data_IF_130180583234
#
_entry.id   IF_130180583234
#
_cell.length_a   1.000
_cell.length_b   1.000
_cell.length_c   1.000
_cell.angle_alpha   90.00
_cell.angle_beta   90.00
_cell.angle_gamma   90.00
#
_symmetry.space_group_name_H-M   'P 1'
#
loop_
_entity.id
_entity.type
_entity.pdbx_description
1 polymer ?
#
# COMPACT_ATOMS: atom_id res chain seq x y z
N UNK A 1 2.29 1.97 -23.03
CA UNK A 1 2.69 2.47 -21.42
C UNK A 1 2.09 0.96 -21.37
N UNK A 2 3.03 -0.22 -20.40
CA UNK A 2 2.48 -1.30 -19.86
C UNK A 2 2.55 -0.43 -18.82
N UNK A 3 1.20 -0.94 -17.95
CA UNK A 3 0.64 -0.43 -16.67
C UNK A 3 1.67 -0.78 -15.72
N UNK A 4 1.72 -0.05 -14.84
CA UNK A 4 2.80 0.14 -13.76
C UNK A 4 2.43 -0.81 -12.95
N UNK A 5 3.18 -1.55 -12.37
CA UNK A 5 2.96 -2.92 -11.59
C UNK A 5 2.69 -2.28 -10.06
N UNK A 6 1.22 -3.12 -9.23
CA UNK A 6 0.72 -2.16 -8.04
C UNK A 6 0.98 -3.57 -7.40
N UNK A 7 1.46 -2.92 -6.07
CA UNK A 7 1.36 -4.18 -5.12
C UNK A 7 -0.03 -3.69 -3.89
N UNK A 8 -1.22 -4.69 -4.02
CA UNK A 8 -1.91 -4.79 -3.14
C UNK A 8 -1.71 -5.71 -1.61
N UNK A 9 -1.93 -4.75 -0.36
CA UNK A 9 -1.97 -5.65 1.13
C UNK A 9 -3.11 -5.51 1.30
N UNK A 10 -3.61 -6.25 1.97
CA UNK A 10 -5.35 -6.29 2.97
C UNK A 10 -4.34 -6.54 4.23
N UNK A 11 -4.32 -5.51 5.24
CA UNK A 11 -3.76 -5.73 6.44
C UNK A 11 -5.11 -5.90 7.23
N UNK A 12 -5.59 -7.11 7.54
CA UNK A 12 -6.23 -7.69 8.73
C UNK A 12 -5.96 -7.25 9.86
N UNK A 13 -6.30 -6.23 10.79
CA UNK A 13 -6.36 -6.27 12.42
C UNK A 13 -6.98 -6.87 13.13
N UNK A 14 -6.72 -8.24 12.99
CA UNK A 14 -7.31 -9.15 14.09
C UNK A 14 -8.89 -9.02 14.05
N UNK A 15 -9.25 -9.58 12.88
CA UNK A 15 -11.06 -9.69 12.13
C UNK A 15 -11.48 -11.54 12.56
N UNK A 16 -12.43 -11.57 12.79
CA UNK A 16 -13.36 -12.95 13.15
C UNK A 16 -12.57 -13.87 11.86
N UNK A 17 -12.47 -14.92 12.10
CA UNK A 17 -12.04 -16.10 11.58
C UNK A 17 -13.15 -15.95 10.18
N UNK A 18 -14.37 -16.15 10.04
CA UNK A 18 -14.83 -15.45 8.86
C UNK A 18 -14.68 -14.16 8.27
N UNK A 19 -14.36 -13.34 8.55
CA UNK A 19 -13.85 -12.42 7.88
C UNK A 19 -12.60 -12.35 6.99
N UNK A 20 -11.40 -13.21 8.02
CA UNK A 20 -10.22 -13.08 8.17
C UNK A 20 -10.61 -14.38 6.36
N UNK A 21 -11.27 -15.51 6.14
CA UNK A 21 -11.31 -16.41 5.21
C UNK A 21 -11.67 -15.35 4.16
N UNK A 22 -12.76 -15.21 4.35
CA UNK A 22 -13.10 -13.59 2.87
C UNK A 22 -12.19 -13.13 2.31
N UNK A 23 -11.24 -12.12 3.73
CA UNK A 23 -10.06 -11.84 2.86
C UNK A 23 -9.05 -12.86 2.22
N UNK A 24 -8.83 -14.00 2.08
CA UNK A 24 -7.96 -15.15 1.79
C UNK A 24 -8.68 -15.77 0.16
N UNK A 25 -9.90 -15.65 0.35
CA UNK A 25 -10.81 -15.63 -0.87
C UNK A 25 -10.72 -14.79 -2.06
N UNK A 26 -10.75 -13.45 -1.68
CA UNK A 26 -10.91 -12.33 -1.95
C UNK A 26 -9.38 -11.85 -2.61
N UNK A 27 -8.37 -12.02 -1.82
CA UNK A 27 -6.60 -12.57 -2.49
C UNK A 27 -6.17 -13.65 -3.26
N UNK A 28 -7.32 -14.82 -3.74
CA UNK A 28 -7.33 -15.91 -4.67
C UNK A 28 -7.33 -15.57 -5.49
N UNK A 29 -8.94 -14.88 -5.29
CA UNK A 29 -9.66 -14.65 -6.94
C UNK A 29 -9.41 -13.03 -7.45
N UNK A 30 -8.73 -12.37 -6.40
CA UNK A 30 -7.84 -11.07 -6.79
C UNK A 30 -6.90 -11.76 -7.94
N UNK A 31 -5.90 -12.33 -7.28
CA UNK A 31 -5.01 -12.67 -7.96
C UNK A 31 -5.05 -14.00 -9.52
N UNK A 32 -6.27 -14.13 -9.52
CA UNK A 32 -6.35 -15.08 -10.46
C UNK A 32 -6.84 -14.09 -11.47
N UNK A 33 -7.88 -13.42 -11.26
CA UNK A 33 -8.18 -11.92 -12.25
C UNK A 33 -7.06 -11.43 -12.79
N UNK A 34 -5.89 -10.56 -11.88
CA UNK A 34 -4.68 -10.25 -12.57
C UNK A 34 -4.13 -11.50 -13.70
N UNK A 35 -3.69 -12.18 -13.50
CA UNK A 35 -3.59 -13.44 -14.41
C UNK A 35 -4.16 -13.58 -15.71
N UNK A 36 -5.16 -14.04 -15.27
CA UNK A 36 -6.13 -13.94 -16.33
C UNK A 36 -5.70 -12.78 -17.54
N UNK A 37 -5.97 -11.32 -16.72
CA UNK A 37 -5.77 -9.98 -17.29
C UNK A 37 -4.04 -9.78 -18.09
N UNK A 38 -3.61 -10.41 -17.67
CA UNK A 38 -1.95 -10.59 -17.85
C UNK A 38 -1.36 -8.75 -17.36
N UNK A 39 -1.50 -8.61 -16.32
CA UNK A 39 -0.93 -7.40 -15.42
C UNK A 39 -0.38 -7.98 -14.22
N UNK A 40 1.23 -7.54 -14.25
CA UNK A 40 1.87 -7.48 -12.87
C UNK A 40 1.39 -7.35 -11.64
N UNK A 41 0.08 -6.80 -11.56
CA UNK A 41 -0.13 -6.42 -9.80
C UNK A 41 -0.14 -8.05 -9.02
N UNK A 42 0.43 -7.55 -8.11
CA UNK A 42 0.28 -8.43 -7.28
C UNK A 42 -0.73 -8.02 -5.85
N UNK A 43 -1.42 -9.10 -5.21
CA UNK A 43 -2.08 -9.22 -3.84
C UNK A 43 -1.95 -10.15 -2.66
N UNK A 44 -1.91 -9.90 -1.60
CA UNK A 44 -1.70 -10.66 -0.67
C UNK A 44 -2.35 -9.72 0.84
N UNK A 45 -2.65 -10.75 1.69
CA UNK A 45 -2.68 -10.41 3.20
C UNK A 45 -2.00 -10.90 4.22
N UNK A 46 -2.17 -9.59 5.04
CA UNK A 46 -1.15 -9.62 6.20
C UNK A 46 -2.38 -9.85 7.37
N UNK A 47 -2.82 -10.43 8.08
CA UNK A 47 -3.10 -10.77 9.92
C UNK A 47 -2.73 -10.29 10.97
N UNK A 48 -3.09 -9.75 11.67
CA UNK A 48 -2.49 -9.47 13.26
C UNK A 48 -3.88 -10.55 14.12
N UNK A 49 -2.45 -11.35 15.07
CA UNK A 49 -3.36 -11.92 16.24
C UNK A 49 -5.03 -10.88 16.85
N UNK A 50 -4.81 -9.74 17.00
CA UNK A 50 -5.77 -8.86 17.56
C UNK A 50 -6.14 -7.77 16.97
N UNK A 51 -6.85 -6.88 17.48
CA UNK A 51 -7.06 -4.98 16.93
C UNK A 51 -5.98 -4.23 17.84
N UNK A 52 -5.50 -3.87 16.91
CA UNK A 52 -4.49 -3.08 17.15
C UNK A 52 -4.61 -1.55 16.84
N UNK A 53 -5.38 -1.90 15.98
CA UNK A 53 -6.36 0.21 15.71
C UNK A 53 -5.38 0.04 14.10
N UNK A 54 -6.19 1.23 13.45
CA UNK A 54 -5.81 1.64 12.15
C UNK A 54 -4.73 1.66 11.73
N UNK A 55 -3.46 2.69 12.68
CA UNK A 55 -2.33 2.87 12.94
C UNK A 55 -1.11 1.99 12.94
N UNK A 56 -1.58 0.95 13.35
CA UNK A 56 -0.72 -0.07 13.67
C UNK A 56 -0.78 -0.67 12.25
N UNK A 57 -2.49 -1.39 11.86
CA UNK A 57 -2.34 -2.16 10.48
C UNK A 57 -1.96 -1.08 9.32
N UNK A 58 -2.03 -0.21 9.39
CA UNK A 58 -1.39 0.62 8.08
C UNK A 58 0.68 0.56 8.19
N UNK A 59 1.18 0.77 9.55
CA UNK A 59 2.49 0.73 9.85
C UNK A 59 2.86 -1.10 9.28
N UNK A 60 1.54 -2.01 10.08
CA UNK A 60 2.14 -3.34 9.70
C UNK A 60 2.18 -3.83 8.06
N UNK A 61 1.33 -2.99 7.46
CA UNK A 61 1.49 -2.96 5.86
C UNK A 61 2.85 -2.44 5.45
N UNK A 62 2.86 -0.91 5.47
CA UNK A 62 4.09 -0.92 5.25
C UNK A 62 5.66 -1.57 5.14
N UNK A 63 5.60 -1.97 6.76
CA UNK A 63 7.12 -2.96 7.03
C UNK A 63 6.55 -4.20 6.62
N UNK A 64 5.30 -4.69 5.81
CA UNK A 64 5.56 -5.76 4.92
C UNK A 64 5.10 -5.31 3.44
N UNK A 65 5.61 -3.96 2.79
CA UNK A 65 6.17 -3.88 1.65
C UNK A 65 7.45 -4.21 0.80
N UNK A 66 6.92 -4.61 -0.68
CA UNK A 66 8.08 -4.99 -1.48
C UNK A 66 9.48 -4.24 -1.65
N UNK A 67 10.89 -4.39 -1.38
CA UNK A 67 11.91 -3.51 -1.53
C UNK A 67 11.99 -2.79 -2.96
N UNK A 68 12.02 -1.58 -2.74
CA UNK A 68 12.10 -0.86 -4.35
C UNK A 68 11.15 0.12 -4.43
N UNK A 69 9.65 0.05 -3.42
CA UNK A 69 8.76 0.52 -3.64
C UNK A 69 8.74 2.27 -3.25
N UNK A 70 8.66 3.03 -4.45
CA UNK A 70 8.60 4.57 -4.36
C UNK A 70 7.26 4.84 -3.87
N UNK A 71 6.10 4.94 -3.81
CA UNK A 71 5.03 5.51 -3.58
C UNK A 71 4.02 4.01 -2.51
N UNK A 72 3.52 5.10 -1.28
CA UNK A 72 2.68 4.23 -0.20
C UNK A 72 1.45 5.09 -0.44
N UNK A 73 0.41 3.99 -1.27
CA UNK A 73 -0.55 4.60 -0.44
C UNK A 73 -1.78 3.72 0.35
N UNK A 74 -2.65 4.44 1.16
CA UNK A 74 -3.94 3.99 1.84
C UNK A 74 -5.44 3.81 1.36
N UNK A 75 -5.72 2.95 1.23
CA UNK A 75 -7.65 2.74 1.09
C UNK A 75 -8.16 1.94 1.96
N UNK A 76 -9.35 2.83 2.50
CA UNK A 76 -10.23 1.91 3.09
C UNK A 76 -10.98 1.32 2.68
N UNK A 77 -11.13 -0.01 3.27
CA UNK A 77 -11.80 -1.17 2.78
C UNK A 77 -13.33 -1.42 3.00
N UNK A 78 -13.76 0.24 3.37
CA UNK A 78 -15.40 0.58 3.48
C UNK A 78 -15.97 0.42 2.25
N UNK A 79 -14.65 0.49 1.01
CA UNK A 79 -15.44 1.42 -0.06
C UNK A 79 -16.10 2.44 -0.53
N UNK A 80 -15.43 3.59 0.20
CA UNK A 80 -16.08 4.83 0.57
C UNK A 80 -15.09 5.42 -0.90
N UNK A 81 -14.03 5.22 -1.33
CA UNK A 81 -13.24 5.02 -2.52
C UNK A 81 -13.28 4.57 -3.71
N UNK A 82 -14.17 4.42 -4.66
CA UNK A 82 -13.90 3.97 -6.00
C UNK A 82 -12.59 3.39 -6.56
N UNK A 83 -12.88 2.44 -7.12
CA UNK A 83 -10.96 1.65 -7.67
C UNK A 83 -10.85 2.77 -8.68
N UNK A 84 -11.37 2.96 -9.56
CA UNK A 84 -11.22 4.35 -10.46
C UNK A 84 -10.59 5.60 -9.92
N UNK A 85 -11.06 5.87 -8.96
CA UNK A 85 -10.66 7.14 -8.19
C UNK A 85 -9.59 7.03 -7.95
N UNK A 86 -9.14 5.45 -6.95
CA UNK A 86 -7.70 5.65 -6.70
C UNK A 86 -6.80 5.41 -7.98
N UNK A 87 -6.90 4.96 -8.68
CA UNK A 87 -5.77 4.47 -9.96
C UNK A 87 -5.70 6.53 -10.50
N UNK A 88 -6.45 6.96 -10.81
CA UNK A 88 -6.55 8.51 -10.97
C UNK A 88 -5.52 9.08 -10.05
N UNK A 89 -5.75 8.85 -8.82
CA UNK A 89 -4.98 9.55 -7.92
C UNK A 89 -3.53 9.14 -8.13
N UNK A 90 -3.48 7.71 -8.24
CA UNK A 90 -2.36 6.74 -8.26
C UNK A 90 -1.30 7.69 -9.22
N UNK A 91 -2.23 7.56 -10.53
CA UNK A 91 -1.18 7.98 -11.54
C UNK A 91 -0.98 9.37 -11.70
N UNK A 92 -1.74 10.56 -10.83
CA UNK A 92 -1.33 11.72 -10.39
C UNK A 92 -0.16 11.49 -9.60
N UNK A 93 0.01 10.80 -8.78
CA UNK A 93 1.27 10.98 -7.52
C UNK A 93 2.14 10.91 -8.37
N UNK A 94 2.38 9.55 -9.23
CA UNK A 94 4.03 8.90 -10.00
C UNK A 94 4.18 10.51 -10.98
N UNK A 95 3.33 11.23 -11.67
CA UNK A 95 3.69 12.29 -12.48
C UNK A 95 4.37 13.11 -11.25
N UNK A 96 4.08 13.32 -9.89
CA UNK A 96 4.45 14.57 -9.04
C UNK A 96 5.44 14.44 -8.53
N UNK A 97 6.11 15.37 -8.39
CA UNK A 97 7.58 15.10 -7.56
C UNK A 97 7.42 14.69 -6.12
N UNK A 98 7.93 14.08 -5.72
CA UNK A 98 7.93 13.18 -3.94
C UNK A 98 7.70 14.60 -3.77
N UNK A 99 6.70 14.71 -2.60
CA UNK A 99 6.11 15.85 -1.57
C UNK A 99 7.81 15.16 -0.36
N UNK A 100 8.42 15.54 -0.04
CA UNK A 100 9.21 15.47 0.88
C UNK A 100 8.37 15.95 2.16
N UNK A 101 7.27 14.89 3.12
CA UNK A 101 6.81 15.46 4.46
C UNK A 101 8.47 15.80 5.03
N UNK A 102 8.44 17.27 5.65
CA UNK A 102 9.29 17.71 6.34
C UNK A 102 9.09 17.00 8.19
N UNK A 103 9.76 15.69 8.22
CA UNK A 103 9.10 15.34 9.70
C UNK A 103 10.68 14.66 9.66
N UNK A 104 11.86 15.77 10.11
CA UNK A 104 12.84 15.45 11.36
C UNK A 104 12.45 15.41 12.11
N UNK A 105 12.58 14.31 13.37
CA UNK A 105 13.36 14.96 14.24
C UNK A 105 14.83 14.97 14.20
N UNK A 106 14.83 16.29 14.21
CA UNK A 106 16.44 17.32 14.20
C UNK A 106 16.58 16.89 15.08
N UNK A 107 17.48 15.74 16.05
CA UNK A 107 18.71 16.73 16.72
C UNK A 107 19.37 16.95 15.80
N UNK A 108 19.86 18.23 15.74
CA UNK A 108 20.92 18.69 15.25
C UNK A 108 21.87 18.53 15.46
N UNK A 109 23.23 17.94 14.47
CA UNK A 109 24.56 18.38 14.77
C UNK A 109 25.28 17.77 13.13
N UNK A 110 25.91 18.61 12.60
CA UNK A 110 27.25 18.14 11.53
C UNK A 110 26.38 18.48 10.21
N UNK A 111 27.38 19.68 9.25
CA UNK A 111 27.45 19.44 7.99
C UNK A 111 27.49 18.24 7.49
N UNK A 112 27.04 17.93 5.99
CA UNK A 112 27.22 17.26 4.68
C UNK A 112 26.71 17.82 3.40
N UNK A 113 27.29 18.61 2.86
CA UNK A 113 26.71 18.81 1.04
C UNK A 113 27.15 17.49 0.66
N UNK A 114 26.00 17.42 0.08
CA UNK A 114 24.90 16.55 -1.29
C UNK A 114 24.85 16.85 -2.40
N UNK A 115 25.81 16.10 -3.50
CA UNK A 115 25.43 15.83 -4.63
C UNK A 115 24.37 15.07 -4.95
N UNK A 116 23.53 15.57 -6.13
CA UNK A 116 22.36 14.48 -6.72
C UNK A 116 22.34 13.33 -7.06
N UNK A 117 22.04 12.27 -6.72
CA UNK A 117 22.56 10.96 -6.69
C UNK A 117 21.57 10.45 -7.75
N UNK A 118 21.27 10.00 -8.91
CA UNK A 118 20.87 9.39 -10.20
C UNK A 118 19.71 8.77 -9.79
N UNK A 119 18.20 9.19 -10.30
CA UNK A 119 17.16 8.37 -9.80
C UNK A 119 17.08 7.25 -10.52
N UNK A 120 16.55 5.84 -9.92
CA UNK A 120 16.82 4.75 -11.12
C UNK A 120 15.48 4.38 -11.38
N UNK A 121 15.80 3.63 -13.23
CA UNK A 121 14.52 3.83 -13.73
C UNK A 121 13.51 2.72 -13.72
N UNK A 122 12.95 2.80 -12.18
CA UNK A 122 11.64 1.72 -12.64
C UNK A 122 10.90 1.86 -11.03
N UNK A 123 10.01 2.78 -11.28
CA UNK A 123 9.21 2.90 -10.22
C UNK A 123 7.91 1.89 -9.85
N UNK A 124 7.73 1.56 -8.85
CA UNK A 124 6.93 0.67 -8.33
C UNK A 124 5.94 1.29 -7.45
N UNK A 125 4.60 0.99 -7.30
CA UNK A 125 3.89 1.66 -6.73
C UNK A 125 3.03 0.17 -5.34
N UNK A 126 2.68 0.48 -4.59
CA UNK A 126 2.22 -0.25 -3.71
C UNK A 126 1.24 0.59 -2.70
N UNK A 127 0.21 0.09 -2.41
CA UNK A 127 -1.01 0.02 -2.01
C UNK A 127 -1.37 -0.82 -1.00
N UNK A 128 -2.65 -0.14 0.14
CA UNK A 128 -2.77 -0.83 1.32
C UNK A 128 -4.23 -0.56 1.05
N UNK A 129 -5.27 -2.17 1.54
CA UNK A 129 -6.25 -2.23 1.84
C UNK A 129 -6.50 -2.16 3.07
N UNK A 130 -7.32 -1.70 4.14
CA UNK A 130 -7.74 -1.65 5.52
C UNK A 130 -9.04 -1.75 5.53
N UNK A 131 -9.53 -3.06 6.27
CA UNK A 131 -11.03 -3.08 6.97
C UNK A 131 -10.78 -2.75 8.29
N UNK A 132 -11.77 -2.26 8.74
CA UNK A 132 -11.71 -1.35 9.76
C UNK A 132 -13.17 -2.03 10.88
N UNK A 133 -13.01 -2.76 11.83
CA UNK A 133 -14.31 -3.13 11.82
C UNK A 133 -15.18 -2.00 12.85
N UNK A 134 -16.45 -1.68 12.58
CA UNK A 134 -17.14 -0.82 12.86
C UNK A 134 -18.07 -1.29 13.77
N UNK A 135 -17.50 -1.25 15.03
CA UNK A 135 -18.57 -2.12 16.54
C UNK A 135 -19.79 -0.66 15.81
N UNK A 136 -21.09 -1.07 15.82
CA UNK A 136 -22.41 -0.77 16.59
C UNK A 136 -22.61 -1.37 17.55
#
# INVERSE_FOLDING_TARGET
MAPEAAEFIISDDGSRDEDARRYVELVEAGLARFSEAGVPHRLRCVRAPRNQGKGAAIRRAWSNTSAGTDWLAFLDADGAVPGREFWRLGADAVRARPVRCPGGLSREDGRAEHRPEAVPPHRKMNFQFLKLRWNK
#
